data_IF_996108382598
#
_entry.id   IF_996108382598
#
_cell.length_a   1.000
_cell.length_b   1.000
_cell.length_c   1.000
_cell.angle_alpha   90.00
_cell.angle_beta   90.00
_cell.angle_gamma   90.00
#
_symmetry.space_group_name_H-M   'P 1'
#
loop_
_entity.id
_entity.type
_entity.pdbx_description
1 polymer ?
#
# COMPACT_ATOMS: atom_id res chain seq x y z
N UNK A 1 25.99 19.88 7.12
CA UNK A 1 25.18 19.20 6.99
C UNK A 1 25.02 17.67 7.80
N UNK A 2 24.69 18.12 9.40
CA UNK A 2 24.12 17.30 10.43
C UNK A 2 22.91 16.80 10.23
N UNK A 3 22.95 15.16 10.11
CA UNK A 3 21.85 14.27 10.38
C UNK A 3 22.04 14.13 11.42
N UNK A 4 20.78 14.63 12.14
CA UNK A 4 21.03 14.02 13.88
C UNK A 4 20.10 12.75 14.06
N UNK A 5 20.52 12.33 14.86
CA UNK A 5 20.00 10.51 15.10
C UNK A 5 18.65 10.83 15.41
N UNK A 6 17.84 11.79 15.92
CA UNK A 6 16.29 11.51 15.57
C UNK A 6 15.91 11.27 14.44
N UNK A 7 16.27 11.54 13.25
CA UNK A 7 15.52 11.28 11.79
C UNK A 7 14.87 9.92 11.92
N UNK A 8 13.63 9.60 11.01
CA UNK A 8 12.74 8.84 11.47
C UNK A 8 13.32 7.61 10.58
N UNK A 9 14.30 8.11 9.57
CA UNK A 9 14.82 6.81 8.55
C UNK A 9 16.03 6.23 9.73
N UNK A 10 16.69 6.65 10.60
CA UNK A 10 17.51 6.25 11.19
C UNK A 10 16.78 5.25 12.29
N UNK A 11 16.02 5.79 13.14
CA UNK A 11 14.97 4.76 13.69
C UNK A 11 14.91 3.16 13.23
N UNK A 12 14.71 3.42 11.53
CA UNK A 12 13.86 2.36 10.71
C UNK A 12 15.48 1.16 10.86
N UNK A 13 16.41 1.91 10.68
CA UNK A 13 17.69 0.60 10.57
C UNK A 13 18.01 -0.39 11.39
N UNK A 14 17.63 -0.03 12.98
CA UNK A 14 17.32 -1.05 13.95
C UNK A 14 16.68 -1.64 14.08
N UNK A 15 15.54 -1.72 13.88
CA UNK A 15 14.27 -2.12 14.34
C UNK A 15 14.14 -3.69 13.44
N UNK A 16 13.88 -5.05 14.09
CA UNK A 16 13.24 -6.15 13.44
C UNK A 16 11.93 -6.23 12.94
N UNK A 17 11.42 -5.42 11.64
CA UNK A 17 10.15 -5.36 11.06
C UNK A 17 10.34 -5.64 9.45
N UNK A 18 9.36 -6.36 9.32
CA UNK A 18 9.26 -7.30 7.96
C UNK A 18 8.96 -6.39 6.31
N UNK A 19 7.69 -5.28 7.12
CA UNK A 19 6.85 -4.89 6.09
C UNK A 19 6.71 -3.22 6.53
N UNK A 20 7.07 -2.30 5.37
CA UNK A 20 7.08 -1.13 5.28
C UNK A 20 5.66 -1.40 4.89
N UNK A 21 4.77 0.18 5.46
CA UNK A 21 3.45 0.17 5.39
C UNK A 21 3.14 1.98 4.45
N UNK A 22 2.66 1.68 3.35
CA UNK A 22 3.05 3.30 2.94
C UNK A 22 1.18 3.77 2.87
N UNK A 23 1.35 4.93 3.57
CA UNK A 23 -0.44 5.08 3.65
C UNK A 23 -1.30 5.96 2.83
N UNK A 24 -2.44 5.87 3.34
CA UNK A 24 -3.73 6.39 2.04
C UNK A 24 -3.11 7.68 1.89
N UNK A 25 -2.67 9.01 2.03
CA UNK A 25 -2.58 9.91 1.96
C UNK A 25 -1.42 10.17 1.30
N UNK A 26 -0.86 9.18 1.02
CA UNK A 26 0.65 9.18 -0.33
C UNK A 26 -0.35 8.64 -1.39
N UNK A 27 -1.24 7.42 -1.08
CA UNK A 27 -1.66 7.10 -2.29
C UNK A 27 -3.02 7.71 -3.09
N UNK A 28 -3.78 8.39 -2.40
CA UNK A 28 -4.93 9.15 -2.94
C UNK A 28 -4.19 10.39 -3.70
N UNK A 29 -2.72 10.72 -3.85
CA UNK A 29 -2.46 11.71 -4.53
C UNK A 29 -1.16 11.45 -5.62
N UNK A 30 -1.04 9.98 -5.80
CA UNK A 30 -0.14 9.84 -6.81
C UNK A 30 -0.15 9.77 -7.99
N UNK A 31 -1.29 9.69 -8.67
CA UNK A 31 -1.60 9.93 -9.87
C UNK A 31 -1.81 11.24 -10.68
N UNK A 32 -1.95 12.46 -9.45
CA UNK A 32 -2.24 13.60 -10.01
C UNK A 32 -0.68 14.61 -9.25
N UNK A 33 -0.06 14.41 -8.37
CA UNK A 33 0.81 14.90 -8.12
C UNK A 33 2.04 13.67 -8.34
N UNK A 34 3.02 14.81 -9.08
CA UNK A 34 4.36 14.40 -9.79
C UNK A 34 5.46 13.97 -8.20
N UNK A 35 5.43 15.09 -7.16
CA UNK A 35 5.98 14.48 -6.14
C UNK A 35 5.79 13.50 -5.46
N UNK A 36 4.88 13.02 -5.08
CA UNK A 36 4.12 12.34 -4.65
C UNK A 36 4.39 10.79 -4.66
N UNK A 37 4.27 10.90 -6.92
CA UNK A 37 4.99 10.07 -7.50
C UNK A 37 6.80 9.42 -7.09
N UNK A 38 7.15 10.30 -7.09
CA UNK A 38 8.70 10.52 -6.92
C UNK A 38 9.24 9.90 -5.45
N UNK A 39 8.10 10.38 -4.43
CA UNK A 39 8.34 10.24 -3.21
C UNK A 39 8.09 8.55 -2.89
N UNK A 40 6.61 8.43 -3.52
CA UNK A 40 6.39 6.65 -3.47
C UNK A 40 7.64 5.73 -4.34
N UNK A 41 8.75 6.36 -4.90
CA UNK A 41 9.52 5.38 -5.88
C UNK A 41 10.60 4.90 -4.73
N UNK A 42 11.02 6.57 -4.04
CA UNK A 42 12.11 6.76 -3.18
C UNK A 42 12.01 5.75 -2.20
N UNK A 43 10.65 5.59 -1.65
CA UNK A 43 10.12 5.06 -0.12
C UNK A 43 10.33 3.27 -1.00
N UNK A 44 9.86 2.94 -2.17
CA UNK A 44 9.90 1.46 -2.36
C UNK A 44 11.50 1.18 -2.47
N UNK A 45 12.32 1.99 -3.31
CA UNK A 45 13.66 1.93 -3.28
C UNK A 45 14.47 1.44 -2.24
N UNK A 46 14.07 2.54 -0.82
CA UNK A 46 14.47 2.40 0.11
C UNK A 46 14.11 0.88 1.05
N UNK A 47 12.87 0.51 0.95
CA UNK A 47 12.19 -0.30 1.33
C UNK A 47 12.88 -1.79 0.89
N UNK A 48 13.61 -1.92 -0.76
CA UNK A 48 13.83 -3.06 -1.44
C UNK A 48 15.42 -2.91 -1.12
N UNK A 49 16.43 -1.66 -0.16
CA UNK A 49 17.70 -1.55 -0.05
C UNK A 49 17.35 -2.29 1.61
N UNK A 50 16.90 -2.36 2.12
CA UNK A 50 16.47 -2.86 3.34
C UNK A 50 15.78 -4.15 3.04
N UNK A 51 15.63 -4.51 1.95
CA UNK A 51 14.83 -6.49 2.30
C UNK A 51 13.38 -6.07 2.66
N UNK A 52 12.85 -4.59 2.95
CA UNK A 52 11.66 -4.75 3.77
C UNK A 52 10.05 -5.21 2.13
N UNK A 53 9.13 -5.79 3.01
CA UNK A 53 8.31 -5.98 1.74
C UNK A 53 7.20 -4.61 2.12
N UNK A 54 6.71 -4.20 1.38
CA UNK A 54 6.12 -3.04 1.03
C UNK A 54 4.52 -3.33 0.66
N UNK A 55 3.56 -2.61 1.53
CA UNK A 55 1.94 -2.63 1.88
C UNK A 55 1.40 -1.58 1.31
N UNK A 56 0.66 -0.94 -0.13
CA UNK A 56 0.04 0.11 -0.31
C UNK A 56 -1.21 0.07 0.87
N UNK A 57 -1.79 0.90 1.54
CA UNK A 57 -3.18 1.30 2.42
C UNK A 57 -3.82 2.34 1.94
N UNK A 58 -5.22 1.73 1.68
CA UNK A 58 -6.30 2.83 0.90
C UNK A 58 -6.19 2.59 -0.61
N UNK A 59 -5.66 1.86 -1.04
CA UNK A 59 -6.13 1.70 -2.52
C UNK A 59 -7.71 1.58 -3.19
N UNK A 60 -8.07 2.62 -3.40
CA UNK A 60 -9.65 2.85 -4.05
C UNK A 60 -9.68 2.22 -5.58
N UNK A 61 -8.73 2.72 -6.49
CA UNK A 61 -9.29 2.95 -8.25
C UNK A 61 -7.90 1.91 -8.14
N UNK A 62 -8.58 0.89 -9.65
CA UNK A 62 -7.74 0.31 -10.52
C UNK A 62 -6.17 0.88 -11.00
N UNK A 63 -6.49 2.60 -11.42
CA UNK A 63 -5.04 2.94 -11.82
C UNK A 63 -4.17 3.24 -10.25
N UNK A 64 -4.66 3.12 -9.26
CA UNK A 64 -4.10 3.08 -8.22
C UNK A 64 -3.24 1.94 -8.02
N UNK A 65 -4.16 1.16 -8.35
CA UNK A 65 -3.41 -0.30 -7.98
C UNK A 65 -2.36 -0.95 -9.13
N UNK A 66 -3.09 -0.18 -10.07
CA UNK A 66 -1.42 -0.59 -11.72
C UNK A 66 -0.63 0.30 -11.56
N UNK A 67 -0.67 1.42 -11.13
CA UNK A 67 0.83 2.64 -10.50
C UNK A 67 1.36 2.11 -9.81
N UNK A 68 1.03 1.42 -9.06
CA UNK A 68 1.51 0.88 -7.59
C UNK A 68 1.71 -0.20 -7.87
N UNK A 69 1.65 -1.36 -8.14
CA UNK A 69 2.24 -2.70 -8.82
C UNK A 69 3.53 -2.05 -9.89
N UNK A 70 2.90 -1.18 -10.70
CA UNK A 70 4.24 -0.96 -11.65
C UNK A 70 5.76 -0.12 -11.02
N UNK A 71 5.20 0.28 -9.95
CA UNK A 71 6.34 1.24 -8.55
C UNK A 71 7.23 0.44 -8.17
N UNK A 72 6.93 -1.02 -7.99
CA UNK A 72 7.38 -2.02 -7.62
C UNK A 72 6.95 -1.93 -5.81
N UNK A 73 5.58 -1.82 -5.64
CA UNK A 73 4.81 -2.00 -4.46
C UNK A 73 4.51 -3.88 -4.40
N UNK A 74 4.67 -4.36 -3.60
CA UNK A 74 4.37 -5.92 -2.94
C UNK A 74 2.87 -6.03 -2.88
N UNK A 75 2.37 -5.24 -2.05
CA UNK A 75 1.18 -6.23 -1.60
C UNK A 75 0.34 -4.85 -1.56
N UNK A 76 -1.29 -4.89 -1.51
CA UNK A 76 -2.28 -3.45 -1.55
C UNK A 76 -3.48 -3.80 -0.56
N UNK A 77 -3.99 -3.10 -0.32
CA UNK A 77 -5.00 -3.12 0.85
C UNK A 77 -5.74 -2.16 0.45
N UNK A 78 -6.88 -1.89 -0.07
CA UNK A 78 -7.90 -1.05 0.16
C UNK A 78 -9.38 -1.39 -0.59
N UNK A 79 -10.50 -0.63 -0.66
CA UNK A 79 -11.78 -0.53 -0.93
C UNK A 79 -11.68 -1.27 -2.65
N UNK A 80 -10.69 -0.85 -3.21
CA UNK A 80 -10.31 -1.49 -4.41
C UNK A 80 -10.37 -2.83 -4.16
N UNK A 81 -9.90 -3.83 -3.50
CA UNK A 81 -10.24 -4.94 -3.51
C UNK A 81 -11.45 -5.50 -2.46
N UNK A 82 -11.71 -5.14 -1.75
CA UNK A 82 -12.88 -5.16 -0.14
C UNK A 82 -12.99 -3.62 0.79
N UNK A 83 -13.97 -3.85 0.69
CA UNK A 83 -14.48 -2.59 2.32
C UNK A 83 -14.19 -3.36 3.35
N UNK A 84 -13.94 -2.99 4.52
CA UNK A 84 -14.22 -3.70 6.08
C UNK A 84 -15.40 -4.71 5.81
N UNK A 85 -15.36 -5.90 6.36
CA UNK A 85 -16.31 -6.93 6.37
C UNK A 85 -16.41 -7.55 8.04
N UNK A 86 -17.31 -8.01 8.31
CA UNK A 86 -17.07 -8.53 9.66
C UNK A 86 -16.40 -9.63 9.70
N UNK A 87 -16.05 -10.35 10.88
CA UNK A 87 -15.29 -11.36 11.57
C UNK A 87 -15.84 -12.68 10.44
N UNK A 88 -17.15 -12.67 10.96
CA UNK A 88 -17.55 -14.30 10.16
C UNK A 88 -17.53 -14.17 8.79
N UNK A 89 -17.63 -12.90 7.99
CA UNK A 89 -17.40 -12.96 6.54
C UNK A 89 -15.68 -13.01 6.30
N UNK A 90 -14.58 -12.16 7.22
CA UNK A 90 -13.39 -12.69 6.85
C UNK A 90 -13.07 -13.70 6.79
N UNK A 91 -13.73 -15.00 8.23
CA UNK A 91 -13.51 -16.32 8.18
C UNK A 91 -13.53 -16.76 6.62
N UNK A 92 -14.90 -16.53 6.18
CA UNK A 92 -15.05 -17.19 4.76
C UNK A 92 -14.22 -17.14 3.90
N UNK A 93 -13.89 -16.02 3.66
CA UNK A 93 -13.26 -15.28 2.46
C UNK A 93 -11.56 -16.23 2.53
N UNK A 94 -11.32 -16.38 3.95
CA UNK A 94 -9.99 -16.92 4.32
C UNK A 94 -10.15 -18.44 4.11
N UNK A 95 -11.16 -18.79 4.55
CA UNK A 95 -11.57 -20.39 3.95
C UNK A 95 -11.81 -20.90 2.62
N UNK A 96 -12.59 -19.82 2.06
CA UNK A 96 -13.20 -20.01 0.54
C UNK A 96 -12.22 -19.71 -0.63
N UNK A 97 -11.30 -18.89 0.00
CA UNK A 97 -10.40 -17.44 -0.63
C UNK A 97 -11.57 -16.03 -1.46
N UNK A 98 -10.83 -15.49 -2.06
CA UNK A 98 -11.49 -14.26 -2.03
C UNK A 98 -11.98 -14.03 -3.63
N UNK A 99 -13.32 -14.56 -3.74
CA UNK A 99 -13.90 -14.33 -4.88
C UNK A 99 -13.51 -13.23 -5.97
N UNK A 100 -12.80 -13.36 -7.00
CA UNK A 100 -12.00 -12.50 -7.77
C UNK A 100 -12.92 -11.98 -8.61
N UNK A 101 -14.31 -11.90 -8.69
CA UNK A 101 -15.41 -11.69 -9.05
C UNK A 101 -15.66 -10.41 -8.21
N UNK A 102 -15.86 -10.16 -7.31
CA UNK A 102 -15.77 -9.03 -6.72
C UNK A 102 -15.10 -8.02 -6.54
N UNK A 103 -13.63 -8.14 -6.60
CA UNK A 103 -12.37 -6.67 -6.68
C UNK A 103 -13.32 -6.15 -8.44
N UNK A 104 -13.69 -6.55 -9.15
CA UNK A 104 -14.12 -5.73 -10.17
C UNK A 104 -15.02 -4.71 -10.39
N UNK A 105 -15.78 -5.06 -9.25
CA UNK A 105 -17.46 -4.36 -8.67
C UNK A 105 -17.37 -3.23 -7.73
N UNK A 106 -16.47 -3.48 -6.47
CA UNK A 106 -16.39 -2.32 -5.42
C UNK A 106 -15.61 -0.78 -6.28
N UNK A 107 -14.84 -1.01 -7.50
CA UNK A 107 -14.51 -0.30 -8.03
C UNK A 107 -15.80 0.95 -9.01
N UNK A 108 -17.16 0.18 -8.90
CA UNK A 108 -18.07 0.90 -9.66
C UNK A 108 -19.26 1.57 -8.88
N UNK A 109 -18.88 1.37 -7.33
CA UNK A 109 -19.94 1.79 -6.63
C UNK A 109 -19.08 3.37 -5.65
N UNK A 110 -19.16 4.65 -6.57
CA UNK A 110 -18.76 5.65 -6.08
C UNK A 110 -19.62 6.48 -6.69
N UNK A 111 -21.08 6.75 -6.55
CA UNK A 111 -22.08 7.50 -6.57
C UNK A 111 -22.76 8.18 -5.61
#
# INVERSE_FOLDING_TARGET
>A
MILAPDSGLMQIVGLDFDILKIDHSLIETVLTNQTAARMLRGIVALAAALRLRTVAEGVETGDEAFFLRAAGVDCGQGWFWSRAVSASEASRILSEGYPLANAQKSASKKS
#
